data_IF_148159239534
#
_entry.id   IF_148159239534
#
_cell.length_a   1.000
_cell.length_b   1.000
_cell.length_c   1.000
_cell.angle_alpha   90.00
_cell.angle_beta   90.00
_cell.angle_gamma   90.00
#
_symmetry.space_group_name_H-M   'P 1'
#
loop_
_entity.id
_entity.type
_entity.pdbx_description
1 polymer ?
#
# COMPACT_ATOMS: atom_id res chain seq x y z
N UNK A 1 -37.97 -29.96 13.54
CA UNK A 1 -36.32 -30.43 13.04
C UNK A 1 -36.29 -29.23 11.92
N UNK A 2 -35.43 -28.36 12.32
CA UNK A 2 -35.03 -27.00 11.74
C UNK A 2 -33.47 -26.42 12.05
N UNK A 3 -32.58 -26.96 11.31
CA UNK A 3 -30.96 -26.52 11.64
C UNK A 3 -31.25 -25.12 10.94
N UNK A 4 -30.82 -23.95 11.34
CA UNK A 4 -30.38 -23.00 11.37
C UNK A 4 -28.92 -22.91 11.12
N UNK A 5 -28.29 -23.32 10.00
CA UNK A 5 -26.91 -23.17 9.40
C UNK A 5 -26.55 -21.63 9.99
N UNK A 6 -25.38 -21.92 11.16
CA UNK A 6 -24.75 -20.51 11.42
C UNK A 6 -23.74 -20.35 9.97
N UNK A 7 -23.48 -20.05 9.24
CA UNK A 7 -22.72 -19.31 8.55
C UNK A 7 -21.72 -18.77 9.15
N UNK A 8 -20.33 -19.24 9.60
CA UNK A 8 -19.32 -18.75 10.47
C UNK A 8 -18.53 -17.68 9.41
N UNK A 9 -18.62 -16.55 10.03
CA UNK A 9 -18.16 -15.46 9.57
C UNK A 9 -16.66 -15.54 9.87
N UNK A 10 -15.67 -15.62 9.20
CA UNK A 10 -14.61 -15.59 9.55
C UNK A 10 -14.02 -14.08 9.43
N UNK A 11 -13.12 -13.77 10.86
CA UNK A 11 -12.69 -12.23 10.58
C UNK A 11 -11.68 -12.55 9.37
N UNK A 12 -11.65 -11.41 8.54
CA UNK A 12 -11.10 -10.93 7.64
C UNK A 12 -9.90 -10.26 8.26
N UNK A 13 -8.98 -10.68 9.21
CA UNK A 13 -7.32 -10.68 9.25
C UNK A 13 -6.94 -9.92 8.27
N UNK A 14 -6.64 -8.87 8.42
CA UNK A 14 -5.72 -8.01 7.08
C UNK A 14 -4.46 -8.28 7.48
N UNK A 15 -3.62 -9.30 7.08
CA UNK A 15 -2.56 -9.36 7.38
C UNK A 15 -1.49 -8.34 7.36
N UNK A 16 -0.82 -8.33 8.54
CA UNK A 16 -0.26 -7.28 9.09
C UNK A 16 1.09 -7.78 8.41
N UNK A 17 1.42 -7.95 7.18
CA UNK A 17 2.55 -8.77 6.57
C UNK A 17 4.36 -7.84 6.95
N UNK A 18 3.99 -6.52 7.13
CA UNK A 18 5.21 -5.71 7.13
C UNK A 18 6.06 -5.96 8.24
N UNK A 19 5.37 -6.39 9.01
CA UNK A 19 5.99 -7.08 10.41
C UNK A 19 6.81 -8.35 10.16
N UNK A 20 6.46 -9.08 9.10
CA UNK A 20 7.29 -10.53 8.65
C UNK A 20 7.96 -10.21 7.26
N UNK A 21 8.79 -8.79 7.22
CA UNK A 21 10.29 -8.77 7.14
C UNK A 21 10.86 -8.82 7.66
N UNK A 22 11.83 -9.63 7.29
CA UNK A 22 12.66 -10.16 7.85
C UNK A 22 13.95 -9.02 7.85
N UNK A 23 13.85 -7.48 6.34
CA UNK A 23 14.91 -6.84 6.33
C UNK A 23 14.10 -5.65 6.35
N UNK A 24 14.23 -4.43 7.06
CA UNK A 24 14.13 -3.60 7.35
C UNK A 24 14.79 -2.69 5.89
N UNK A 25 14.47 -1.74 5.34
CA UNK A 25 14.61 -0.75 3.84
C UNK A 25 15.87 0.21 4.97
N UNK A 26 17.25 -0.05 4.06
CA UNK A 26 17.90 0.96 4.66
C UNK A 26 18.61 1.54 3.34
N UNK A 27 19.30 2.90 3.60
CA UNK A 27 20.14 3.63 2.21
C UNK A 27 21.13 2.35 1.12
N UNK A 28 21.27 1.23 1.81
CA UNK A 28 22.23 0.11 1.39
C UNK A 28 21.88 -1.16 0.68
N UNK A 29 20.57 -1.16 1.29
CA UNK A 29 19.75 -2.58 0.87
C UNK A 29 18.62 -2.75 0.25
N UNK A 30 18.73 -1.78 -0.62
CA UNK A 30 17.29 -1.32 -1.43
C UNK A 30 16.69 -2.99 -2.18
N UNK A 31 17.93 -3.35 -3.33
CA UNK A 31 17.93 -4.55 -3.91
C UNK A 31 17.15 -6.06 -3.46
N UNK A 32 17.53 -5.96 -2.22
CA UNK A 32 17.48 -7.07 -0.74
C UNK A 32 16.33 -6.70 -0.39
N UNK A 33 15.59 -5.76 0.07
CA UNK A 33 14.17 -5.29 0.54
C UNK A 33 13.66 -5.35 -0.42
N UNK A 34 13.58 -5.22 -1.68
CA UNK A 34 12.60 -4.89 -3.22
C UNK A 34 12.59 -6.80 -3.08
N UNK A 35 13.46 -7.66 -3.00
CA UNK A 35 13.28 -8.82 -3.68
C UNK A 35 12.49 -9.76 -2.41
N UNK A 36 12.38 -9.08 -1.23
CA UNK A 36 11.70 -9.62 -0.51
C UNK A 36 10.40 -9.42 -0.12
N UNK A 37 10.11 -7.88 -0.63
CA UNK A 37 8.94 -7.20 -0.65
C UNK A 37 7.69 -7.25 -1.60
N UNK A 38 8.38 -7.12 -2.47
CA UNK A 38 7.46 -7.45 -4.39
C UNK A 38 6.50 -8.79 -4.10
N UNK A 39 6.88 -10.06 -3.66
CA UNK A 39 6.36 -10.96 -3.27
C UNK A 39 5.11 -10.98 -2.91
N UNK A 40 5.08 -10.45 -1.64
CA UNK A 40 4.15 -10.12 -0.83
C UNK A 40 2.95 -9.24 -1.45
N UNK A 41 3.49 -8.17 -1.88
CA UNK A 41 2.73 -7.69 -3.11
C UNK A 41 1.88 -8.15 -4.12
N UNK A 42 2.10 -8.86 -4.68
CA UNK A 42 2.22 -9.84 -5.87
C UNK A 42 0.95 -10.92 -4.91
N UNK A 43 1.50 -11.53 -4.22
CA UNK A 43 0.58 -12.47 -3.10
C UNK A 43 -0.78 -11.57 -2.65
N UNK A 44 -0.87 -10.49 -2.57
CA UNK A 44 -1.90 -9.65 -2.28
C UNK A 44 -2.75 -8.86 -3.31
N UNK A 45 -2.08 -9.14 -4.41
CA UNK A 45 -2.49 -8.70 -6.16
C UNK A 45 -2.72 -7.19 -5.57
N UNK A 46 -1.69 -6.29 -5.20
CA UNK A 46 -1.11 -4.83 -5.09
C UNK A 46 -0.10 -4.78 -5.82
N UNK A 47 0.26 -5.14 -6.29
CA UNK A 47 1.03 -5.00 -7.68
C UNK A 47 0.96 -3.19 -8.52
N UNK A 48 -0.45 -3.38 -8.87
CA UNK A 48 -0.59 -2.33 -9.79
C UNK A 48 -1.02 -0.79 -9.16
N UNK A 49 -0.58 -0.82 -7.35
CA UNK A 49 -0.16 0.52 -6.73
C UNK A 49 1.13 1.09 -7.29
N UNK A 50 1.80 0.09 -7.34
CA UNK A 50 3.08 0.37 -7.48
C UNK A 50 3.41 0.68 -8.46
N UNK A 51 3.31 -0.55 -9.61
CA UNK A 51 3.93 -0.03 -11.02
C UNK A 51 3.31 1.34 -11.45
N UNK A 52 1.92 1.50 -10.89
CA UNK A 52 1.45 2.91 -11.63
C UNK A 52 0.50 2.72 -12.84
N UNK A 53 0.15 1.54 -13.37
CA UNK A 53 -0.37 1.12 -14.65
C UNK A 53 -2.08 1.59 -14.46
N UNK A 54 -2.50 1.74 -12.74
CA UNK A 54 -3.79 1.60 -12.89
C UNK A 54 -4.01 2.98 -13.06
N UNK A 55 -5.40 3.28 -13.61
CA UNK A 55 -6.17 4.71 -13.48
C UNK A 55 -6.63 5.00 -11.68
N UNK A 56 -6.53 5.94 -11.73
CA UNK A 56 -7.39 6.44 -9.91
C UNK A 56 -8.54 6.25 -10.17
N UNK A 57 -9.48 5.22 -10.24
CA UNK A 57 -11.05 5.88 -10.07
C UNK A 57 -11.06 7.43 -9.57
N UNK A 58 -12.60 7.88 -10.15
CA UNK A 58 -12.76 9.53 -9.86
C UNK A 58 -13.43 8.97 -8.39
N UNK A 59 -13.16 10.22 -7.42
CA UNK A 59 -13.45 9.98 -6.43
C UNK A 59 -15.47 9.89 -5.77
N UNK A 60 -15.99 10.39 -6.84
CA UNK A 60 -17.35 10.64 -7.17
C UNK A 60 -17.62 10.51 -8.52
N UNK A 61 -18.86 9.32 -8.78
CA UNK A 61 -19.38 8.58 -10.15
C UNK A 61 -20.21 9.76 -10.33
N UNK A 62 -20.84 11.15 -9.91
CA UNK A 62 -21.77 12.14 -10.43
C UNK A 62 -21.35 12.84 -9.09
N UNK A 63 -21.97 14.30 -9.22
CA UNK A 63 -21.97 15.75 -8.43
C UNK A 63 -21.83 15.08 -6.77
N UNK A 64 -22.99 13.93 -6.52
CA UNK A 64 -23.49 13.12 -5.17
C UNK A 64 -23.15 12.45 -5.13
N UNK A 65 -22.42 11.43 -5.91
CA UNK A 65 -22.74 9.79 -5.38
C UNK A 65 -21.10 9.75 -5.33
N UNK A 66 -20.64 9.28 -4.22
CA UNK A 66 -19.52 9.02 -3.79
C UNK A 66 -19.08 7.60 -5.10
N UNK A 67 -17.83 7.47 -5.48
CA UNK A 67 -17.14 5.90 -6.28
C UNK A 67 -17.21 5.05 -4.95
N UNK A 68 -17.66 4.20 -5.10
CA UNK A 68 -16.86 3.03 -4.20
C UNK A 68 -15.66 2.58 -4.44
N UNK A 69 -15.30 2.34 -6.25
CA UNK A 69 -14.31 2.02 -6.02
C UNK A 69 -12.88 2.46 -6.02
N UNK A 70 -13.36 3.98 -5.57
CA UNK A 70 -12.56 4.94 -5.14
C UNK A 70 -12.25 4.44 -3.79
N UNK A 71 -13.38 3.99 -3.37
CA UNK A 71 -13.15 3.68 -1.34
C UNK A 71 -12.35 3.02 -1.53
N UNK A 72 -12.32 1.21 -2.10
CA UNK A 72 -11.55 0.33 -2.12
C UNK A 72 -9.87 0.99 -2.99
N UNK A 73 -9.97 1.67 -3.73
CA UNK A 73 -8.53 1.80 -4.45
C UNK A 73 -7.30 2.73 -3.02
N UNK A 74 -8.55 3.49 -2.17
CA UNK A 74 -7.82 4.51 -1.68
C UNK A 74 -7.45 3.36 0.22
N UNK A 75 -7.88 2.28 -0.25
CA UNK A 75 -8.23 1.63 1.12
C UNK A 75 -6.47 0.85 1.23
N UNK A 76 -6.55 0.41 0.14
CA UNK A 76 -5.93 -0.60 -0.91
C UNK A 76 -3.87 0.55 -0.48
N UNK A 77 -4.64 1.51 -0.95
CA UNK A 77 -3.50 2.44 -1.40
C UNK A 77 -3.11 2.64 0.47
N UNK A 78 -3.92 2.78 1.03
CA UNK A 78 -3.54 3.04 2.55
C UNK A 78 -2.87 1.81 3.23
N UNK A 79 -2.98 0.82 2.63
CA UNK A 79 -2.43 -0.08 3.29
C UNK A 79 -0.98 -0.54 2.60
N UNK A 80 -0.81 -0.68 1.50
CA UNK A 80 0.44 -0.57 1.23
C UNK A 80 1.23 0.49 1.29
N UNK A 81 1.01 1.42 1.61
CA UNK A 81 1.65 2.75 2.43
C UNK A 81 1.78 2.18 3.66
N UNK A 82 1.50 1.70 4.53
CA UNK A 82 1.29 1.18 6.12
C UNK A 82 2.10 0.08 6.02
N UNK A 83 2.64 -0.92 5.25
CA UNK A 83 3.56 -1.92 4.65
C UNK A 83 4.70 -1.14 4.13
N UNK A 84 5.11 -0.31 3.49
CA UNK A 84 5.67 0.23 2.82
C UNK A 84 6.50 1.34 4.22
N UNK A 85 5.71 1.82 5.11
CA UNK A 85 6.48 2.00 6.15
C UNK A 85 6.94 1.39 7.45
N UNK A 86 6.17 0.70 7.68
CA UNK A 86 6.54 -0.65 8.56
C UNK A 86 7.81 -1.42 8.30
N UNK A 87 8.01 -1.27 7.00
CA UNK A 87 9.14 -2.57 6.33
C UNK A 87 10.30 -1.13 6.10
N UNK A 88 10.59 0.02 6.57
CA UNK A 88 11.36 1.25 6.64
C UNK A 88 12.21 1.58 7.72
N UNK A 89 13.52 1.56 8.00
CA UNK A 89 14.57 1.79 8.59
C UNK A 89 14.25 3.68 8.93
N UNK A 90 13.73 3.80 10.33
CA UNK A 90 13.98 4.73 10.80
C UNK A 90 15.15 5.94 10.44
N UNK A 91 16.17 5.34 9.98
CA UNK A 91 17.28 6.28 9.09
C UNK A 91 17.10 7.07 8.05
N UNK A 92 15.75 6.10 6.95
CA UNK A 92 15.47 6.83 5.50
C UNK A 92 13.84 7.49 5.52
N UNK A 93 13.15 7.17 6.82
CA UNK A 93 11.54 7.78 7.24
C UNK A 93 11.70 8.92 7.13
N UNK A 94 12.58 10.36 7.22
CA UNK A 94 12.89 11.95 7.15
C UNK A 94 12.54 11.72 5.70
N UNK A 95 13.21 11.07 5.01
CA UNK A 95 13.47 11.13 3.30
C UNK A 95 12.09 10.81 2.88
N UNK A 96 11.32 10.09 3.09
CA UNK A 96 9.78 9.51 2.65
C UNK A 96 8.69 10.43 3.50
N UNK A 97 9.15 11.41 4.75
CA UNK A 97 8.01 11.79 4.86
C UNK A 97 8.15 13.57 4.52
N UNK A 98 9.09 14.18 3.80
CA UNK A 98 9.21 15.31 3.30
C UNK A 98 8.31 16.15 2.50
N UNK A 99 7.34 15.61 1.79
CA UNK A 99 6.69 16.41 0.43
C UNK A 99 5.16 15.91 0.46
N UNK A 100 4.66 16.13 1.27
CA UNK A 100 2.77 16.34 1.39
C UNK A 100 2.48 17.25 0.13
N UNK A 101 1.91 16.33 -0.92
CA UNK A 101 1.44 17.19 -2.35
C UNK A 101 0.19 18.39 -2.11
N UNK A 102 0.51 19.23 -2.12
CA UNK A 102 -0.74 19.96 -1.92
C UNK A 102 -2.30 19.87 -2.08
N UNK A 103 -2.28 19.28 -3.25
CA UNK A 103 -3.48 18.63 -3.42
C UNK A 103 -3.72 17.46 -2.24
N UNK A 104 -4.63 17.37 -1.16
CA UNK A 104 -4.98 16.67 -0.30
C UNK A 104 -5.49 15.24 -0.34
N UNK A 105 -4.95 14.66 -2.15
CA UNK A 105 -5.55 13.11 -2.56
C UNK A 105 -4.25 12.61 -2.27
N UNK A 106 -4.21 11.43 -1.34
CA UNK A 106 -3.26 10.57 -1.52
C UNK A 106 -2.13 10.56 -1.78
N UNK A 107 -1.03 10.47 -0.77
CA UNK A 107 0.46 10.68 -0.82
C UNK A 107 0.80 9.16 -1.89
N UNK A 108 0.83 9.87 -3.14
CA UNK A 108 0.80 8.49 -4.31
C UNK A 108 1.81 7.63 -4.03
N UNK A 109 1.65 6.28 -3.92
CA UNK A 109 2.48 5.27 -3.52
C UNK A 109 3.90 5.53 -4.30
N UNK A 110 3.18 5.43 -6.20
CA UNK A 110 4.63 5.84 -6.91
C UNK A 110 5.71 7.28 -6.30
N UNK A 111 5.00 7.98 -6.29
CA UNK A 111 6.46 9.25 -5.76
C UNK A 111 6.57 8.58 -4.40
N UNK A 112 6.33 7.58 -3.86
CA UNK A 112 7.33 7.34 -2.17
C UNK A 112 7.74 6.30 -2.72
N UNK A 113 7.79 5.30 -3.75
CA UNK A 113 8.14 3.91 -4.68
C UNK A 113 9.70 4.86 -5.57
N UNK A 114 9.22 5.82 -6.07
CA UNK A 114 9.81 6.81 -7.25
C UNK A 114 11.10 7.24 -6.33
N UNK A 115 10.61 7.96 -5.39
CA UNK A 115 11.68 8.62 -4.63
C UNK A 115 13.03 7.72 -3.87
N UNK A 116 12.24 6.64 -3.52
CA UNK A 116 13.21 5.59 -2.55
C UNK A 116 14.29 4.91 -4.03
N UNK A 117 13.66 4.94 -5.11
CA UNK A 117 14.46 4.78 -6.24
C UNK A 117 15.57 5.93 -6.62
N UNK A 118 14.93 6.49 -6.63
CA UNK A 118 15.78 7.90 -6.79
C UNK A 118 16.93 8.22 -5.77
N UNK A 119 16.43 7.93 -4.59
CA UNK A 119 17.89 7.94 -3.67
C UNK A 119 18.98 6.80 -3.63
N UNK A 120 18.88 6.12 -4.61
CA UNK A 120 19.68 4.95 -4.83
C UNK A 120 20.65 5.06 -6.31
N UNK A 121 20.08 6.04 -7.51
CA UNK A 121 20.83 6.25 -8.34
C UNK A 121 21.74 8.08 -8.13
#
# INVERSE_FOLDING_TARGET
MGETSSSSMMPSSSPNLAHQLPVKLTSSNYLLWKTQFMPMIFACGLNHHIDGTTQIPPQFLDDTKSNPAYTVWLREDQLVLSWIVASVSESILPQLVGRRSPCGLGTNLLAICIRIKALHS
#
